data_IF_332506018004
#
_entry.id   IF_332506018004
#
_cell.length_a   1.000
_cell.length_b   1.000
_cell.length_c   1.000
_cell.angle_alpha   90.00
_cell.angle_beta   90.00
_cell.angle_gamma   90.00
#
_symmetry.space_group_name_H-M   'P 1'
#
loop_
_entity.id
_entity.type
_entity.pdbx_description
1 polymer ?
#
# COMPACT_ATOMS: atom_id res chain seq x y z
N UNK A 1 15.60 -27.25 7.45
CA UNK A 1 14.03 -26.99 7.78
C UNK A 1 13.57 -28.33 6.23
N UNK A 2 13.73 -27.79 4.88
CA UNK A 2 13.43 -28.47 3.76
C UNK A 2 13.90 -30.32 3.92
N UNK A 3 14.89 -30.15 3.73
CA UNK A 3 16.10 -31.45 3.71
C UNK A 3 15.72 -32.33 5.09
N UNK A 4 15.34 -32.05 6.01
CA UNK A 4 14.72 -32.26 7.21
C UNK A 4 13.56 -33.25 6.75
N UNK A 5 12.50 -32.25 6.84
CA UNK A 5 11.23 -32.58 6.32
C UNK A 5 11.04 -33.82 5.26
N UNK A 6 12.13 -33.51 4.11
CA UNK A 6 12.36 -34.56 2.73
C UNK A 6 12.66 -36.23 3.67
N UNK A 7 13.28 -35.65 4.44
CA UNK A 7 13.86 -36.77 5.02
C UNK A 7 12.99 -37.68 6.31
N UNK A 8 12.02 -36.79 7.16
CA UNK A 8 10.89 -37.44 7.56
C UNK A 8 9.86 -38.04 6.58
N UNK A 9 10.00 -37.26 5.70
CA UNK A 9 8.74 -38.16 4.35
C UNK A 9 9.11 -39.24 3.74
N UNK A 10 10.55 -39.42 3.36
CA UNK A 10 11.17 -40.80 3.30
C UNK A 10 11.21 -41.68 3.93
N UNK A 11 11.07 -41.51 5.32
CA UNK A 11 10.98 -42.56 6.63
C UNK A 11 9.63 -43.31 6.35
N UNK A 12 8.60 -42.28 6.08
CA UNK A 12 7.15 -42.51 6.57
C UNK A 12 6.52 -43.15 5.34
N UNK A 13 7.30 -42.95 3.60
CA UNK A 13 7.33 -43.95 2.90
C UNK A 13 7.84 -44.94 2.93
N UNK A 14 8.76 -45.39 3.90
CA UNK A 14 9.67 -46.70 4.06
C UNK A 14 8.28 -47.40 4.99
N UNK A 15 7.72 -46.60 6.51
CA UNK A 15 7.14 -47.56 6.94
C UNK A 15 5.62 -47.74 6.20
N UNK A 16 5.01 -46.84 5.50
CA UNK A 16 3.64 -47.13 4.96
C UNK A 16 3.61 -47.71 4.08
N UNK A 17 4.52 -48.15 3.71
CA UNK A 17 5.21 -48.88 2.51
C UNK A 17 4.13 -48.76 1.02
N UNK A 18 3.31 -49.70 1.13
CA UNK A 18 2.06 -49.43 -0.55
C UNK A 18 0.87 -48.66 0.35
N UNK A 19 0.99 -48.45 1.13
CA UNK A 19 -0.30 -47.29 2.48
C UNK A 19 0.19 -45.89 1.95
N UNK A 20 1.07 -45.55 1.70
CA UNK A 20 1.59 -44.19 1.41
C UNK A 20 1.19 -43.83 0.05
N UNK A 21 0.55 -43.15 -0.27
CA UNK A 21 0.16 -42.13 -1.49
C UNK A 21 1.10 -41.70 -2.27
N UNK A 22 2.31 -41.56 -3.12
CA UNK A 22 3.18 -40.71 -3.54
C UNK A 22 3.16 -39.91 -4.59
N UNK A 23 2.24 -38.80 -4.49
CA UNK A 23 2.26 -37.79 -5.32
C UNK A 23 3.33 -36.74 -5.53
N UNK A 24 4.68 -37.30 -5.01
CA UNK A 24 6.00 -36.14 -4.90
C UNK A 24 5.47 -34.86 -4.66
N UNK A 25 4.52 -34.55 -3.65
CA UNK A 25 4.26 -32.87 -3.07
C UNK A 25 5.30 -33.01 -2.14
N UNK A 26 5.58 -31.25 -2.37
CA UNK A 26 6.62 -30.85 -0.92
C UNK A 26 5.66 -31.08 0.25
N UNK A 27 4.55 -30.79 0.49
CA UNK A 27 3.91 -31.09 1.66
C UNK A 27 2.65 -31.59 1.11
N UNK A 28 2.66 -33.14 1.89
CA UNK A 28 1.81 -34.33 1.91
C UNK A 28 1.36 -34.17 3.81
N UNK A 29 0.36 -34.85 3.96
CA UNK A 29 -0.23 -35.72 4.97
C UNK A 29 1.11 -36.85 4.75
N UNK A 30 0.81 -37.09 6.48
CA UNK A 30 1.91 -38.43 6.76
C UNK A 30 1.59 -39.59 5.97
N UNK A 31 0.39 -40.31 5.23
CA UNK A 31 0.12 -40.94 4.20
C UNK A 31 0.59 -40.25 2.94
N UNK A 32 0.79 -39.39 2.45
CA UNK A 32 1.18 -38.95 1.21
C UNK A 32 0.36 -38.04 0.43
N UNK A 33 -1.04 -37.79 0.96
CA UNK A 33 -2.28 -36.95 0.19
C UNK A 33 -2.08 -35.89 0.22
N UNK A 34 -2.32 -34.74 -0.76
CA UNK A 34 -2.57 -33.15 -0.62
C UNK A 34 -3.08 -33.10 0.91
N UNK A 35 -2.33 -31.80 1.31
CA UNK A 35 -2.98 -30.99 2.91
C UNK A 35 -4.19 -30.06 2.12
N UNK A 36 -5.24 -29.86 3.30
CA UNK A 36 -6.57 -29.06 2.78
C UNK A 36 -5.63 -27.94 3.48
N UNK A 37 -6.91 -27.15 2.77
CA UNK A 37 -6.95 -25.47 3.31
C UNK A 37 -6.80 -25.55 4.91
N UNK A 38 -6.82 -26.22 5.84
CA UNK A 38 -6.65 -25.86 7.32
C UNK A 38 -5.28 -25.98 7.82
N UNK A 39 -4.65 -26.35 6.95
CA UNK A 39 -3.37 -27.36 7.10
C UNK A 39 -2.47 -26.17 7.26
N UNK A 40 -2.45 -24.91 7.10
CA UNK A 40 -1.43 -23.75 6.95
C UNK A 40 -2.51 -22.64 8.13
N UNK A 41 -3.86 -22.45 7.94
CA UNK A 41 -4.86 -21.83 8.43
C UNK A 41 -4.96 -21.63 10.11
N UNK A 42 -4.90 -23.04 10.45
CA UNK A 42 -4.79 -23.36 11.87
C UNK A 42 -3.53 -23.59 12.36
N UNK A 43 -2.86 -23.60 12.76
CA UNK A 43 -1.31 -23.31 13.09
C UNK A 43 -1.13 -21.91 12.75
N UNK A 44 -1.00 -21.13 11.70
CA UNK A 44 -1.06 -19.66 11.79
C UNK A 44 -2.05 -19.18 13.07
N UNK A 45 -3.15 -18.94 13.15
CA UNK A 45 -4.30 -18.62 13.58
C UNK A 45 -3.95 -18.73 15.34
N UNK A 46 -3.39 -20.22 15.34
CA UNK A 46 -3.08 -20.61 16.90
C UNK A 46 -1.71 -19.89 17.24
N UNK A 47 -0.48 -19.65 16.46
CA UNK A 47 0.68 -18.57 16.46
C UNK A 47 0.54 -17.02 16.63
N UNK A 48 -0.73 -16.61 15.91
CA UNK A 48 -0.99 -15.11 16.41
C UNK A 48 -2.07 -14.56 17.95
N UNK A 49 -2.25 -16.04 18.36
CA UNK A 49 -3.03 -16.36 19.57
C UNK A 49 -2.07 -16.09 20.76
N UNK A 50 -1.07 -17.67 20.60
CA UNK A 50 -0.26 -17.81 21.42
C UNK A 50 1.03 -16.32 22.01
N UNK A 51 1.12 -15.68 20.52
CA UNK A 51 2.01 -14.53 21.19
C UNK A 51 1.33 -13.05 20.53
N UNK A 52 0.01 -13.02 20.76
CA UNK A 52 -0.70 -11.87 20.75
C UNK A 52 -0.34 -10.51 19.32
N UNK A 53 0.00 -11.38 18.34
CA UNK A 53 -0.23 -10.77 17.11
C UNK A 53 -1.14 -10.00 16.67
N UNK A 54 -1.10 -9.09 16.17
CA UNK A 54 -1.94 -8.68 15.26
C UNK A 54 -2.99 -9.58 14.14
N UNK A 55 -4.47 -9.58 14.11
CA UNK A 55 -4.98 -10.59 13.36
C UNK A 55 -4.77 -10.67 11.81
N UNK A 56 -3.97 -11.30 11.22
CA UNK A 56 -4.34 -11.56 9.97
C UNK A 56 -4.46 -13.35 9.49
N UNK A 57 -5.10 -12.99 8.12
CA UNK A 57 -4.91 -14.21 7.41
C UNK A 57 -3.24 -14.75 6.67
N UNK A 58 -3.68 -16.22 5.82
CA UNK A 58 -2.83 -16.46 5.24
C UNK A 58 -2.42 -15.37 3.79
N UNK A 59 -3.41 -15.14 3.16
CA UNK A 59 -3.71 -14.31 2.16
C UNK A 59 -2.83 -13.10 2.43
N UNK A 60 -3.14 -12.33 3.71
CA UNK A 60 -2.01 -11.27 4.13
C UNK A 60 -0.46 -11.35 3.72
N UNK A 61 0.13 -12.52 4.09
CA UNK A 61 1.16 -12.60 3.31
C UNK A 61 1.67 -12.15 1.61
N UNK A 62 0.98 -12.67 1.05
CA UNK A 62 1.15 -12.52 0.01
C UNK A 62 0.83 -10.63 -0.62
N UNK A 63 -0.21 -10.01 0.32
CA UNK A 63 -0.27 -8.96 0.33
C UNK A 63 1.09 -8.59 0.14
N UNK A 64 1.80 -8.43 1.57
CA UNK A 64 2.90 -7.87 1.90
C UNK A 64 4.39 -8.12 0.89
N UNK A 65 4.29 -9.69 0.55
CA UNK A 65 4.98 -9.55 -0.59
C UNK A 65 5.07 -8.85 -1.59
N UNK A 66 4.11 -8.60 -2.12
CA UNK A 66 3.27 -7.98 -3.73
C UNK A 66 4.03 -6.48 -3.15
N UNK A 67 3.65 -5.71 -1.94
CA UNK A 67 4.16 -4.51 -1.40
C UNK A 67 5.85 -4.26 -1.32
N UNK A 68 6.18 -5.25 -0.48
CA UNK A 68 7.71 -5.61 -0.99
C UNK A 68 8.79 -5.38 -2.35
N UNK A 69 8.24 -6.01 -3.11
CA UNK A 69 8.32 -6.46 -4.56
C UNK A 69 8.35 -5.37 -5.34
N UNK A 70 7.47 -4.64 -5.00
CA UNK A 70 7.33 -3.01 -5.67
C UNK A 70 8.12 -2.03 -5.13
N UNK A 71 7.92 -2.19 -3.82
CA UNK A 71 9.21 -1.03 -3.42
C UNK A 71 10.55 -1.40 -3.32
N UNK A 72 11.11 -2.43 -3.67
CA UNK A 72 12.45 -3.07 -3.61
C UNK A 72 12.57 -2.95 -5.37
N UNK A 73 12.25 -3.09 -6.31
CA UNK A 73 12.06 -3.02 -7.74
C UNK A 73 12.34 -1.36 -8.09
N UNK A 74 11.56 -0.83 -7.46
CA UNK A 74 11.56 0.93 -7.60
C UNK A 74 9.96 0.58 -9.17
N UNK A 75 9.18 0.06 -8.54
CA UNK A 75 7.51 0.34 -9.21
C UNK A 75 7.56 -0.42 -10.23
N UNK A 76 8.45 -1.18 -10.71
CA UNK A 76 8.01 -2.22 -11.83
C UNK A 76 7.19 -3.28 -11.65
N UNK A 77 6.05 -2.71 -11.81
CA UNK A 77 4.67 -3.31 -11.78
C UNK A 77 4.29 -4.77 -12.65
N UNK A 78 4.98 -4.43 -13.89
CA UNK A 78 4.92 -5.73 -14.85
C UNK A 78 5.61 -6.87 -14.02
N UNK A 79 6.95 -6.71 -13.42
CA UNK A 79 7.78 -7.71 -12.88
C UNK A 79 7.37 -8.53 -12.23
N UNK A 80 6.41 -7.57 -10.90
CA UNK A 80 6.32 -8.14 -9.92
C UNK A 80 4.30 -8.56 -10.10
N UNK A 81 3.98 -8.31 -10.89
CA UNK A 81 2.92 -8.89 -11.81
C UNK A 81 3.01 -10.37 -12.48
N UNK A 82 4.83 -10.72 -12.89
CA UNK A 82 4.29 -12.00 -13.45
C UNK A 82 5.30 -12.46 -12.50
N UNK A 83 5.35 -12.18 -11.50
CA UNK A 83 6.00 -13.05 -10.17
C UNK A 83 5.16 -13.62 -9.09
N UNK A 84 4.11 -12.50 -9.25
CA UNK A 84 2.78 -12.70 -8.32
C UNK A 84 1.99 -13.63 -8.68
N UNK A 85 1.84 -13.99 -10.53
CA UNK A 85 0.91 -14.71 -11.13
C UNK A 85 -0.44 -13.77 -10.92
N UNK A 86 -0.46 -12.67 -10.56
CA UNK A 86 -1.70 -11.69 -11.12
C UNK A 86 -2.32 -11.76 -12.33
N UNK A 87 -3.63 -12.46 -12.80
CA UNK A 87 -3.76 -12.33 -14.18
C UNK A 87 -4.08 -10.47 -14.96
N UNK A 88 -4.16 -9.86 -13.99
CA UNK A 88 -4.45 -8.81 -14.52
C UNK A 88 -3.42 -7.62 -13.90
N UNK A 89 -2.78 -6.18 -14.51
CA UNK A 89 -2.31 -5.50 -14.05
C UNK A 89 -3.08 -4.88 -12.98
N UNK A 90 -4.33 -4.53 -13.05
CA UNK A 90 -5.14 -3.59 -12.49
C UNK A 90 -5.31 -4.16 -10.66
N UNK A 91 -5.32 -4.97 -10.31
CA UNK A 91 -5.25 -5.91 -9.31
C UNK A 91 -3.90 -5.61 -8.32
N UNK A 92 -2.87 -5.17 -9.12
CA UNK A 92 -1.73 -4.77 -8.33
C UNK A 92 -1.82 -3.07 -7.68
N UNK A 93 -2.05 -2.43 -9.14
CA UNK A 93 -2.13 -0.74 -8.88
C UNK A 93 -3.57 -0.74 -8.10
N UNK A 94 -4.58 -0.72 -8.27
CA UNK A 94 -5.94 -0.74 -7.41
C UNK A 94 -5.64 -0.87 -5.90
N UNK A 95 -4.39 -2.21 -5.43
CA UNK A 95 -4.55 -2.53 -4.20
C UNK A 95 -3.05 -1.99 -3.41
N UNK A 96 -1.84 -1.48 -4.64
CA UNK A 96 -0.76 -1.09 -3.97
C UNK A 96 -0.47 0.45 -4.42
N UNK A 97 -1.18 1.28 -4.83
CA UNK A 97 -0.74 2.37 -5.77
C UNK A 97 -0.55 3.49 -4.45
N UNK A 98 -1.04 3.19 -2.85
CA UNK A 98 -0.61 4.28 -2.28
C UNK A 98 0.33 3.86 -1.70
N UNK A 99 1.80 2.54 -2.13
CA UNK A 99 3.02 2.56 -1.78
C UNK A 99 4.41 3.19 -2.98
N UNK A 100 3.83 3.23 -3.62
CA UNK A 100 4.14 3.87 -4.94
C UNK A 100 4.09 5.84 -4.51
N UNK A 101 3.36 6.05 -3.92
CA UNK A 101 2.76 7.38 -4.06
C UNK A 101 3.73 7.81 -2.53
N UNK A 102 4.67 6.91 -1.70
CA UNK A 102 5.27 7.52 -0.80
C UNK A 102 6.56 7.44 -1.47
N UNK A 103 7.44 6.73 -2.43
CA UNK A 103 8.28 6.24 -2.68
C UNK A 103 8.40 7.75 -4.03
N UNK A 104 7.17 8.41 -4.32
CA UNK A 104 7.12 10.00 -5.42
C UNK A 104 7.17 10.90 -3.92
N UNK A 105 6.47 10.86 -2.96
CA UNK A 105 7.20 11.70 -1.86
C UNK A 105 8.13 11.79 -1.54
N UNK A 106 9.01 11.00 -1.19
CA UNK A 106 10.47 10.46 -0.82
C UNK A 106 11.25 10.87 -1.96
N UNK A 107 11.09 10.83 -3.62
CA UNK A 107 11.39 10.99 -4.67
C UNK A 107 11.44 12.97 -4.75
N UNK A 108 10.00 13.61 -4.21
CA UNK A 108 9.83 14.79 -4.59
C UNK A 108 11.08 15.52 -3.58
N UNK A 109 11.44 14.67 -2.04
CA UNK A 109 11.84 15.14 -1.06
C UNK A 109 13.78 15.56 -1.30
N UNK A 110 13.67 14.43 -2.12
CA UNK A 110 15.26 14.39 -2.28
C UNK A 110 15.51 15.54 -3.73
N UNK A 111 14.56 15.52 -4.08
CA UNK A 111 14.64 16.67 -5.24
C UNK A 111 14.94 17.91 -5.01
N UNK A 112 13.93 18.20 -3.72
CA UNK A 112 14.25 19.62 -3.21
C UNK A 112 15.44 19.40 -2.23
N UNK A 113 15.64 18.89 -1.84
CA UNK A 113 17.38 18.95 -1.16
C UNK A 113 18.51 18.83 -2.21
N UNK A 114 18.12 18.04 -3.17
CA UNK A 114 19.52 17.78 -3.99
C UNK A 114 19.32 19.42 -4.71
N UNK A 115 18.77 19.98 -5.28
CA UNK A 115 18.37 21.00 -6.25
C UNK A 115 17.86 22.70 -5.48
N UNK A 116 17.62 22.37 -4.19
CA UNK A 116 17.25 23.71 -3.80
C UNK A 116 17.76 24.24 -2.36
N UNK A 117 18.18 22.91 -1.70
CA UNK A 117 18.66 23.11 -0.25
C UNK A 117 20.50 23.83 -0.01
N UNK A 118 20.93 23.58 -1.76
CA UNK A 118 22.28 24.23 -1.76
C UNK A 118 21.82 25.48 -1.56
N UNK A 119 22.82 26.28 -0.48
CA UNK A 119 22.57 27.50 -0.08
C UNK A 119 23.06 28.68 -1.17
N UNK A 120 23.22 28.55 -2.29
CA UNK A 120 23.24 29.03 -3.09
C UNK A 120 22.51 28.88 -4.31
N UNK A 121 21.53 28.72 -4.33
CA UNK A 121 20.64 28.91 -5.31
C UNK A 121 19.27 30.19 -5.29
N UNK A 122 19.40 30.39 -6.63
CA UNK A 122 18.87 32.14 -6.74
C UNK A 122 17.96 32.70 -5.74
N UNK A 123 18.03 33.81 -4.81
CA UNK A 123 17.55 34.41 -3.83
C UNK A 123 15.82 34.61 -4.46
N UNK A 124 15.63 34.94 -5.39
CA UNK A 124 14.20 34.80 -5.75
C UNK A 124 13.09 32.94 -6.00
N UNK A 125 13.95 32.22 -5.39
CA UNK A 125 13.89 30.97 -5.21
C UNK A 125 12.57 30.42 -3.65
N UNK A 126 13.28 31.48 -2.65
CA UNK A 126 12.80 31.38 -1.42
C UNK A 126 11.86 32.71 -1.79
N UNK A 127 10.76 32.66 -2.12
CA UNK A 127 9.56 33.69 -2.53
C UNK A 127 9.17 32.99 -0.94
N UNK A 128 9.20 33.33 0.24
CA UNK A 128 8.73 33.17 1.49
C UNK A 128 7.14 32.60 1.26
N UNK A 129 6.81 31.87 1.76
CA UNK A 129 5.17 31.65 2.02
C UNK A 129 4.87 32.00 3.14
N UNK A 130 4.76 33.66 2.99
CA UNK A 130 3.93 34.75 4.27
C UNK A 130 2.51 33.07 4.52
N UNK A 131 2.79 33.11 5.44
CA UNK A 131 1.65 32.15 6.58
C UNK A 131 0.62 33.16 6.08
N UNK A 132 -0.11 32.91 5.16
CA UNK A 132 -1.58 33.27 4.58
C UNK A 132 -2.48 32.33 5.42
N UNK A 133 -2.27 32.32 6.71
CA UNK A 133 -3.48 32.35 8.12
C UNK A 133 -3.84 33.63 8.24
N UNK A 134 -5.17 33.53 6.92
CA UNK A 134 -6.11 34.60 6.68
C UNK A 134 -6.76 34.78 8.50
N UNK A 135 -6.62 35.09 9.36
CA UNK A 135 -7.65 35.12 10.53
C UNK A 135 -8.88 36.12 9.24
N UNK A 136 -9.87 35.00 9.41
CA UNK A 136 -11.60 35.73 9.42
C UNK A 136 -11.44 36.50 10.22
N UNK A 137 -11.63 37.91 9.56
CA UNK A 137 -12.11 39.21 10.54
C UNK A 137 -13.37 39.02 10.50
N UNK A 138 -13.75 38.93 11.01
CA UNK A 138 -15.19 38.93 11.35
C UNK A 138 -16.03 40.67 10.96
N UNK A 139 -15.20 41.15 10.28
CA UNK A 139 -15.62 42.84 9.78
C UNK A 139 -15.57 42.42 8.69
N UNK A 140 -16.51 42.51 7.75
CA UNK A 140 -16.84 42.42 5.99
C UNK A 140 -16.66 43.95 5.89
N UNK A 141 -15.61 44.17 5.53
CA UNK A 141 -16.22 46.29 4.81
C UNK A 141 -16.88 45.98 3.94
N UNK A 142 -17.63 47.05 4.44
CA UNK A 142 -18.74 47.29 3.04
C UNK A 142 -18.78 48.12 1.74
N UNK A 143 -17.26 48.68 1.33
CA UNK A 143 -16.96 49.07 0.44
C UNK A 143 -16.44 47.93 -0.72
N UNK A 144 -15.65 46.90 0.02
CA UNK A 144 -14.89 46.19 -0.41
C UNK A 144 -16.16 45.09 -1.35
N UNK A 145 -17.03 44.80 -0.08
CA UNK A 145 -18.06 43.92 -0.67
C UNK A 145 -18.96 44.86 -1.70
N UNK A 146 -19.17 45.93 -1.64
CA UNK A 146 -19.85 46.72 -2.90
C UNK A 146 -19.18 46.38 -4.02
N UNK A 147 -17.80 46.91 -4.29
CA UNK A 147 -16.97 46.40 -5.35
C UNK A 147 -17.25 44.96 -6.20
N UNK A 148 -16.60 43.74 -5.23
CA UNK A 148 -17.11 42.86 -5.24
C UNK A 148 -18.38 42.04 -6.11
N UNK A 149 -19.12 43.00 -5.45
CA UNK A 149 -20.83 42.48 -5.87
C UNK A 149 -20.89 43.63 -7.22
N UNK A 150 -20.20 44.48 -7.41
CA UNK A 150 -20.23 45.00 -8.81
C UNK A 150 -19.30 44.22 -10.03
N UNK A 151 -19.38 43.46 -9.79
CA UNK A 151 -18.48 42.47 -10.75
C UNK A 151 -20.00 41.61 -11.14
N UNK A 152 -21.02 41.26 -12.17
CA UNK A 152 -22.23 40.60 -12.52
C UNK A 152 -21.81 39.02 -12.19
N UNK A 153 -20.12 38.67 -12.30
CA UNK A 153 -19.60 37.07 -12.22
C UNK A 153 -19.81 36.84 -10.54
N UNK A 154 -18.80 37.73 -10.16
CA UNK A 154 -18.85 37.05 -8.48
C UNK A 154 -20.33 37.43 -8.05
N UNK A 155 -20.88 38.04 -8.35
CA UNK A 155 -22.55 38.06 -7.72
C UNK A 155 -23.18 37.16 -7.98
N UNK A 156 -23.42 36.59 -9.14
CA UNK A 156 -23.55 35.22 -9.23
C UNK A 156 -23.03 33.64 -8.55
N UNK A 157 -22.06 34.01 -8.32
CA UNK A 157 -20.96 33.09 -7.78
C UNK A 157 -21.60 32.98 -6.26
N UNK A 158 -21.49 34.11 -5.61
CA UNK A 158 -21.95 34.13 -4.19
C UNK A 158 -23.37 34.21 -4.42
N UNK A 159 -24.13 34.40 -4.93
CA UNK A 159 -25.76 33.82 -4.96
C UNK A 159 -25.96 32.51 -4.68
N UNK A 160 -25.19 31.69 -5.81
CA UNK A 160 -25.66 29.86 -6.15
C UNK A 160 -24.52 29.84 -4.43
N UNK A 161 -23.55 29.95 -4.01
CA UNK A 161 -22.99 29.72 -2.97
C UNK A 161 -24.04 30.09 -1.64
N UNK A 162 -24.93 31.11 -1.74
CA UNK A 162 -25.92 31.05 -0.64
C UNK A 162 -26.58 30.61 -0.64
N UNK A 163 -27.28 29.87 -1.75
CA UNK A 163 -28.68 28.99 -2.56
C UNK A 163 -28.35 27.74 -1.57
N UNK A 164 -27.23 27.37 -2.15
CA UNK A 164 -26.71 26.13 -1.40
C UNK A 164 -26.46 25.46 0.36
N UNK A 165 -26.57 27.18 1.23
CA UNK A 165 -26.65 26.89 2.38
C UNK A 165 -27.75 27.33 2.82
N UNK A 166 -28.66 27.18 2.16
CA UNK A 166 -30.05 26.90 3.10
C UNK A 166 -30.86 25.20 2.41
#
# INVERSE_FOLDING_TARGET
>A
MLVDWKAEQDEMKEILGDEYMDYNLVMASTFGLPLGDGAIRGPLKKLIEDYNLPPVVFHSFRHSSVTYKLKLNGGDIKAVQGNSGHAQVNMVTDVYSHILDDDRRKNAELFEEAFYEKKNLDPQMHVQQENNNATVADEVDPELLAKVLANPEMRALLNSLAKTMK
#
